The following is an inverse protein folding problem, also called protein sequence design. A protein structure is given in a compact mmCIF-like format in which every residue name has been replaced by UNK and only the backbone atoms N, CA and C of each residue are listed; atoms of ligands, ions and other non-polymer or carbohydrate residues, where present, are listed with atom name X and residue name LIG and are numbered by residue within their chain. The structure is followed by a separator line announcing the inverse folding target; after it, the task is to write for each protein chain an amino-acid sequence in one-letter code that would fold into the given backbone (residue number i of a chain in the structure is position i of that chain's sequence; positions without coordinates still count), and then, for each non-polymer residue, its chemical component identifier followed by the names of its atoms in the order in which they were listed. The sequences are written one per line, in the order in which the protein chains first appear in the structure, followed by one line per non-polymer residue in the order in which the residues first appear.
data_IF_777779711875
#
_entry.id   IF_777779711875
#
_cell.length_a   1.000
_cell.length_b   1.000
_cell.length_c   1.000
_cell.angle_alpha   90.00
_cell.angle_beta   90.00
_cell.angle_gamma   90.00
#
_symmetry.space_group_name_H-M   'P 1'
#
loop_
_entity.id
_entity.type
_entity.pdbx_description
1 polymer ?
#
# COMPACT_ATOMS: atom_id res chain seq x y z
N UNK A 1 -0.23 -14.94 -13.43
CA UNK A 1 -0.06 -14.09 -12.57
C UNK A 1 -0.91 -12.95 -13.95
N UNK A 2 -1.63 -12.64 -13.19
CA UNK A 2 -3.24 -11.59 -13.66
C UNK A 2 -2.35 -10.33 -13.49
N UNK A 3 -1.57 -9.48 -14.35
CA UNK A 3 -1.22 -7.73 -14.55
C UNK A 3 -2.65 -6.84 -14.38
N UNK A 4 -3.75 -7.15 -14.01
CA UNK A 4 -5.21 -6.28 -14.28
C UNK A 4 -4.58 -4.50 -14.45
N UNK A 5 -5.06 -3.91 -15.39
CA UNK A 5 -5.06 -2.99 -15.51
C UNK A 5 -6.50 -1.94 -15.69
N UNK A 6 -6.46 -1.12 -14.54
CA UNK A 6 -8.33 -0.66 -14.58
C UNK A 6 -7.87 0.64 -15.34
N UNK A 7 -9.30 1.18 -16.17
CA UNK A 7 -8.72 2.51 -16.91
C UNK A 7 -9.79 3.65 -15.99
N UNK A 8 -9.12 4.66 -15.97
CA UNK A 8 -9.44 6.16 -15.68
C UNK A 8 -11.64 6.28 -15.47
N UNK A 9 -12.03 5.57 -16.46
CA UNK A 9 -13.17 5.55 -16.58
C UNK A 9 -13.96 4.42 -15.77
N UNK A 10 -14.65 4.65 -15.32
CA UNK A 10 -15.73 3.75 -14.13
C UNK A 10 -16.43 2.80 -14.89
N UNK A 11 -15.95 1.67 -15.60
CA UNK A 11 -16.50 1.06 -16.47
C UNK A 11 -16.17 0.00 -16.13
N UNK A 12 -16.90 -0.82 -14.86
CA UNK A 12 -17.25 -2.02 -14.36
C UNK A 12 -17.09 -3.55 -15.57
N UNK A 13 -16.74 -3.61 -16.91
CA UNK A 13 -16.53 -4.38 -17.72
C UNK A 13 -15.47 -4.70 -17.83
N UNK A 14 -15.26 -6.18 -17.44
CA UNK A 14 -13.99 -6.67 -17.29
C UNK A 14 -12.78 -6.97 -16.30
N UNK A 15 -13.47 -6.69 -15.27
CA UNK A 15 -12.60 -7.82 -14.12
C UNK A 15 -13.81 -8.97 -13.60
N UNK A 16 -12.77 -10.04 -14.27
CA UNK A 16 -13.91 -11.45 -14.40
C UNK A 16 -15.10 -11.82 -13.60
N UNK A 17 -16.37 -11.37 -14.28
CA UNK A 17 -17.60 -12.20 -13.96
C UNK A 17 -17.56 -13.70 -15.35
N UNK A 18 -17.56 -14.46 -13.93
CA UNK A 18 -18.25 -15.71 -15.26
C UNK A 18 -19.67 -15.45 -14.90
N UNK A 19 -20.20 -15.75 -16.01
CA UNK A 19 -21.73 -15.87 -16.30
C UNK A 19 -22.74 -16.37 -15.72
N UNK A 20 -23.24 -15.32 -14.64
CA UNK A 20 -24.85 -16.09 -13.83
C UNK A 20 -25.96 -15.60 -14.55
N UNK A 21 -26.58 -16.14 -15.30
CA UNK A 21 -27.68 -15.78 -16.06
C UNK A 21 -28.23 -15.20 -15.35
N UNK A 22 -29.47 -14.26 -15.13
CA UNK A 22 -30.42 -13.42 -14.46
C UNK A 22 -31.33 -14.02 -14.95
N UNK A 23 -32.44 -15.07 -13.47
CA UNK A 23 -33.44 -15.68 -13.56
C UNK A 23 -34.10 -14.46 -12.15
N UNK A 24 -35.39 -13.84 -12.83
CA UNK A 24 -35.97 -13.44 -11.77
C UNK A 24 -37.15 -14.08 -10.82
N UNK A 25 -36.42 -14.56 -9.32
CA UNK A 25 -37.37 -15.29 -8.60
C UNK A 25 -36.39 -15.53 -7.32
N UNK A 26 -37.01 -15.17 -6.51
CA UNK A 26 -36.95 -15.24 -4.82
C UNK A 26 -35.33 -15.42 -4.19
N UNK A 27 -35.19 -14.55 -3.85
CA UNK A 27 -33.81 -14.88 -2.43
C UNK A 27 -32.61 -13.84 -2.26
N UNK A 28 -33.20 -12.61 -1.81
CA UNK A 28 -32.71 -11.34 -1.51
C UNK A 28 -32.08 -10.30 -0.70
N UNK A 29 -32.06 -11.23 0.40
CA UNK A 29 -32.12 -10.11 1.88
C UNK A 29 -30.69 -10.27 2.12
N UNK A 30 -30.07 -11.40 2.33
CA UNK A 30 -28.76 -11.80 2.72
C UNK A 30 -27.87 -10.65 1.76
N UNK A 31 -27.90 -10.23 0.75
CA UNK A 31 -27.09 -9.65 -0.24
C UNK A 31 -26.42 -8.51 0.28
N UNK A 32 -27.95 -7.79 0.68
CA UNK A 32 -27.43 -6.14 0.97
C UNK A 32 -26.74 -5.75 2.09
N UNK A 33 -26.65 -6.78 3.06
CA UNK A 33 -26.21 -6.44 4.38
C UNK A 33 -24.38 -6.69 4.08
N UNK A 34 -23.96 -7.60 3.02
CA UNK A 34 -22.92 -7.61 2.58
C UNK A 34 -22.17 -6.65 1.72
N UNK A 35 -23.01 -5.98 0.83
CA UNK A 35 -22.71 -4.73 0.18
C UNK A 35 -22.95 -3.80 0.63
N UNK A 36 -23.29 -3.44 1.90
CA UNK A 36 -23.42 -2.42 2.56
C UNK A 36 -21.82 -2.29 3.24
N UNK A 37 -21.66 -3.60 4.05
CA UNK A 37 -20.45 -4.17 4.65
C UNK A 37 -19.22 -3.78 3.56
N UNK A 38 -19.55 -4.30 2.27
CA UNK A 38 -18.54 -3.88 1.48
C UNK A 38 -18.31 -2.28 1.13
N UNK A 39 -19.19 -1.51 1.35
CA UNK A 39 -19.06 0.07 0.49
C UNK A 39 -18.15 1.04 1.86
N UNK A 40 -18.19 0.69 2.98
CA UNK A 40 -17.97 1.08 4.35
C UNK A 40 -16.32 1.29 4.35
N UNK A 41 -14.87 0.57 3.65
CA UNK A 41 -13.75 0.64 3.43
C UNK A 41 -13.38 1.35 2.55
N UNK A 42 -12.49 2.19 2.52
CA UNK A 42 -12.08 3.20 2.08
C UNK A 42 -10.69 3.61 2.18
N UNK A 43 -9.36 2.72 1.67
CA UNK A 43 -8.36 3.28 1.80
C UNK A 43 -7.24 2.38 1.54
N UNK A 44 -5.95 2.66 1.36
CA UNK A 44 -4.70 1.36 0.86
C UNK A 44 -4.62 1.26 2.54
N UNK A 45 -3.07 -0.24 2.72
CA UNK A 45 -2.86 -0.07 3.93
C UNK A 45 -2.63 1.19 4.83
N UNK A 46 -2.42 1.20 5.93
CA UNK A 46 -2.19 2.01 7.29
C UNK A 46 -0.61 2.58 6.98
N UNK A 47 -0.31 3.68 7.13
CA UNK A 47 0.84 4.39 7.35
C UNK A 47 1.95 3.55 8.45
N UNK A 48 1.19 2.84 9.29
CA UNK A 48 1.85 1.80 10.30
C UNK A 48 2.54 0.47 9.33
N UNK A 49 1.35 0.24 8.57
CA UNK A 49 1.88 -0.64 7.88
C UNK A 49 3.17 -0.26 6.53
N UNK A 50 3.14 0.66 6.12
CA UNK A 50 4.13 1.70 5.26
C UNK A 50 5.44 1.85 5.96
N UNK A 51 4.96 2.67 7.08
CA UNK A 51 6.22 2.63 8.25
C UNK A 51 7.10 0.94 8.75
N UNK A 52 6.65 0.17 8.56
CA UNK A 52 6.99 -1.18 8.92
C UNK A 52 7.36 -2.17 7.42
N UNK A 53 6.85 -1.70 6.74
CA UNK A 53 7.32 -2.02 5.29
C UNK A 53 9.12 -1.18 5.19
N UNK A 54 8.62 -0.60 5.31
CA UNK A 54 10.24 0.80 5.00
C UNK A 54 11.26 0.34 6.22
N UNK A 55 10.71 0.12 7.37
CA UNK A 55 11.88 -0.55 7.92
C UNK A 55 12.50 -1.66 7.61
N UNK A 56 11.47 -2.67 7.45
CA UNK A 56 12.07 -3.61 6.32
C UNK A 56 12.83 -4.10 5.60
N UNK A 57 12.64 -3.37 4.25
CA UNK A 57 13.35 -3.18 3.15
C UNK A 57 14.20 -2.18 3.36
N UNK A 58 14.24 -1.21 3.72
CA UNK A 58 15.41 -0.06 4.03
C UNK A 58 16.31 -0.59 5.03
N UNK A 59 16.22 -1.30 5.96
CA UNK A 59 17.29 -1.87 7.38
C UNK A 59 18.02 -3.20 6.24
N UNK A 60 17.50 -3.63 5.45
CA UNK A 60 18.11 -4.91 4.65
C UNK A 60 19.58 -3.97 4.53
N UNK A 61 19.12 -3.03 3.85
CA UNK A 61 20.68 -2.17 2.83
C UNK A 61 21.28 -1.27 3.82
N UNK A 62 20.93 -0.93 4.54
CA UNK A 62 21.13 0.60 5.38
C UNK A 62 22.76 0.08 5.65
N UNK A 63 23.65 1.14 5.89
CA UNK A 63 25.10 1.04 5.83
C UNK A 63 24.98 0.74 7.37
N UNK A 64 24.45 1.71 8.22
CA UNK A 64 24.32 2.23 9.73
C UNK A 64 22.82 1.71 10.15
N UNK A 65 23.30 0.61 11.17
CA UNK A 65 21.52 0.41 12.05
C UNK A 65 21.36 0.95 13.22
N UNK A 66 20.89 1.94 13.71
CA UNK A 66 20.14 2.96 14.68
C UNK A 66 19.10 3.27 14.67
N UNK A 67 18.68 3.55 15.98
CA UNK A 67 17.31 4.12 16.26
C UNK A 67 16.86 5.08 15.19
N UNK A 68 17.99 5.95 15.04
CA UNK A 68 17.75 7.54 14.34
C UNK A 68 17.58 7.17 13.03
N UNK A 69 18.21 5.80 12.01
CA UNK A 69 17.87 5.47 10.60
C UNK A 69 16.86 4.75 10.93
N UNK A 70 16.27 3.89 12.09
CA UNK A 70 14.92 3.16 11.86
C UNK A 70 14.03 4.17 11.41
N UNK A 71 13.77 5.16 12.08
CA UNK A 71 12.67 6.10 12.23
C UNK A 71 12.88 7.07 10.69
N UNK A 72 13.95 6.89 10.12
CA UNK A 72 14.17 7.91 8.83
C UNK A 72 13.79 7.01 7.87
N UNK A 73 13.90 5.42 7.91
CA UNK A 73 13.19 4.62 6.84
C UNK A 73 11.93 4.35 7.33
N UNK A 74 11.28 4.48 8.28
CA UNK A 74 10.22 4.26 8.23
C UNK A 74 9.19 5.48 8.14
N UNK A 75 9.76 6.88 8.15
CA UNK A 75 9.30 7.76 7.26
C UNK A 75 9.44 7.60 6.07
N UNK A 76 10.39 7.39 5.67
CA UNK A 76 10.39 7.47 3.50
C UNK A 76 9.52 6.33 3.08
N UNK A 77 9.66 4.91 4.21
CA UNK A 77 8.01 3.96 3.77
C UNK A 77 6.80 4.89 3.72
N UNK A 78 6.68 5.63 4.72
CA UNK A 78 5.41 6.07 5.06
C UNK A 78 4.96 7.39 4.03
N UNK A 79 6.20 8.03 3.50
CA UNK A 79 6.31 9.03 2.72
C UNK A 79 5.55 9.77 1.70
N UNK A 80 4.85 8.80 0.83
CA UNK A 80 3.61 8.80 -0.57
C UNK A 80 2.41 9.48 -0.05
N UNK A 81 2.18 8.41 1.45
CA UNK A 81 0.87 9.39 1.74
C UNK A 81 0.92 10.53 2.28
N UNK A 82 2.06 11.47 1.96
CA UNK A 82 2.06 12.60 2.44
C UNK A 82 1.21 13.91 1.46
N UNK A 83 0.76 12.87 0.27
CA UNK A 83 0.20 13.47 -1.32
C UNK A 83 -0.92 13.53 -0.69
N UNK A 84 -1.53 13.06 0.20
CA UNK A 84 -3.22 13.57 1.02
C UNK A 84 -3.17 14.66 1.33
N UNK A 85 -2.05 15.31 2.31
CA UNK A 85 -2.14 16.79 2.32
C UNK A 85 -2.69 17.56 1.84
N UNK A 86 -2.38 17.86 -0.06
CA UNK A 86 -2.19 18.45 -1.09
C UNK A 86 -3.58 17.57 -1.94
N UNK A 87 -4.68 16.83 -1.32
CA UNK A 87 -5.53 16.31 -2.42
C UNK A 87 -5.16 15.12 -3.50
N UNK A 88 -4.14 15.50 -3.53
CA UNK A 88 -3.57 14.00 -4.42
C UNK A 88 -3.38 12.61 -3.72
N UNK A 89 -3.62 11.50 -4.38
CA UNK A 89 -3.28 10.52 -3.73
C UNK A 89 -3.29 9.31 -4.88
N UNK A 90 -2.23 8.67 -4.58
CA UNK A 90 -1.85 7.32 -5.52
C UNK A 90 -1.53 7.44 -7.09
N UNK A 91 -0.75 8.45 -6.83
CA UNK A 91 -0.63 9.21 -7.99
C UNK A 91 1.01 8.68 -8.41
N UNK A 92 1.62 9.91 -8.78
CA UNK A 92 3.07 9.59 -9.58
C UNK A 92 4.24 9.28 -8.11
N UNK A 93 4.14 9.62 -6.86
CA UNK A 93 4.26 9.28 -4.99
C UNK A 93 3.86 7.67 -4.83
N UNK A 94 3.24 7.40 -5.48
CA UNK A 94 2.74 5.83 -5.17
C UNK A 94 3.24 4.88 -6.23
N UNK A 95 4.58 5.25 -6.82
CA UNK A 95 5.52 4.52 -8.30
C UNK A 95 6.78 4.16 -7.55
N UNK A 96 6.86 3.03 -9.00
CA UNK A 96 8.84 2.75 -8.54
C UNK A 96 9.39 3.95 -9.03
N UNK A 97 8.81 5.00 -10.24
CA UNK A 97 9.65 6.02 -10.62
C UNK A 97 9.92 6.98 -9.43
N UNK A 98 8.87 7.17 -8.22
CA UNK A 98 9.18 8.15 -7.37
C UNK A 98 10.25 6.88 -6.19
N UNK A 99 10.09 5.98 -6.09
CA UNK A 99 11.40 4.97 -5.49
C UNK A 99 12.30 5.34 -6.11
N UNK A 100 12.94 5.77 -7.94
CA UNK A 100 14.34 6.02 -8.22
C UNK A 100 14.58 7.38 -8.18
N UNK A 101 13.39 8.25 -7.97
CA UNK A 101 14.27 9.79 -7.69
C UNK A 101 14.49 9.74 -6.30
N UNK A 102 13.65 8.82 -5.39
CA UNK A 102 14.12 8.58 -4.22
C UNK A 102 15.78 8.32 -3.80
N UNK A 103 16.33 6.89 -4.43
CA UNK A 103 17.07 6.63 -4.60
C UNK A 103 18.42 7.68 -5.18
N UNK A 104 18.24 8.24 -6.45
CA UNK A 104 19.17 9.58 -6.96
C UNK A 104 19.10 10.63 -6.09
N UNK A 105 17.95 10.76 -5.70
CA UNK A 105 18.52 12.25 -4.06
C UNK A 105 18.95 12.18 -3.20
N UNK A 106 18.46 10.56 -2.40
CA UNK A 106 19.65 10.37 -1.45
C UNK A 106 21.27 10.22 -1.39
N UNK A 107 21.21 9.75 -2.69
CA UNK A 107 22.63 9.11 -2.98
C UNK A 107 23.52 10.55 -3.16
N UNK A 108 23.03 11.35 -3.89
CA UNK A 108 23.48 12.68 -4.34
C UNK A 108 23.45 13.57 -2.74
N UNK A 109 22.92 13.46 -2.15
CA UNK A 109 22.74 14.04 -0.62
C UNK A 109 24.08 13.41 -0.23
N UNK A 110 23.74 12.31 -0.09
CA UNK A 110 24.62 11.53 0.98
C UNK A 110 26.06 10.96 0.52
N UNK A 111 26.03 11.12 -0.90
CA UNK A 111 27.10 10.94 -1.97
C UNK A 111 27.83 9.13 -1.77
N UNK A 112 26.16 8.60 -0.94
CA UNK A 112 26.66 7.02 -0.70
C UNK A 112 25.56 6.78 -1.44
N UNK A 113 25.83 5.33 -2.49
CA UNK A 113 25.09 4.88 -3.21
C UNK A 113 23.73 3.68 -1.95
N UNK A 114 24.69 2.89 -1.01
CA UNK A 114 23.75 2.47 -0.04
C UNK A 114 22.54 3.08 0.83
N UNK A 115 22.94 4.50 1.10
CA UNK A 115 21.79 4.95 1.71
C UNK A 115 20.39 5.58 0.77
N UNK A 116 20.89 5.52 -0.44
CA UNK A 116 20.01 5.80 -1.86
C UNK A 116 19.38 4.30 -2.22
N UNK A 117 19.84 3.05 -1.99
CA UNK A 117 19.29 1.94 -1.85
C UNK A 117 18.66 1.63 -1.25
N UNK A 118 18.83 2.07 0.25
CA UNK A 118 17.96 1.54 1.12
C UNK A 118 16.44 2.87 1.32
N UNK A 119 17.03 3.88 0.83
CA UNK A 119 15.60 4.85 1.03
C UNK A 119 14.80 4.52 -0.35
N UNK A 120 15.44 3.76 -1.68
CA UNK A 120 14.57 3.34 -2.58
C UNK A 120 13.72 2.56 -2.16
N UNK A 121 14.37 1.02 -1.45
CA UNK A 121 14.08 0.03 -1.09
C UNK A 121 12.74 0.45 -0.09
N UNK A 122 12.90 1.02 1.04
CA UNK A 122 11.94 1.95 1.91
C UNK A 122 10.63 2.75 0.97
N UNK A 123 10.88 3.36 0.04
CA UNK A 123 9.89 3.84 -0.79
C UNK A 123 9.31 2.82 -1.78
N UNK A 124 9.77 1.90 -2.12
CA UNK A 124 9.28 0.70 -2.92
C UNK A 124 8.47 -0.14 -2.39
N UNK A 125 9.25 -0.52 -1.24
CA UNK A 125 7.91 -1.10 -0.08
C UNK A 125 6.70 -0.46 -0.03
N UNK A 126 6.40 1.01 0.12
CA UNK A 126 4.89 1.54 0.24
C UNK A 126 4.37 0.87 -1.34
N UNK A 127 4.45 1.44 -2.37
CA UNK A 127 4.16 0.60 -4.17
C UNK A 127 3.94 -0.75 -3.74
N UNK A 128 4.58 -1.43 -3.10
CA UNK A 128 4.21 -2.83 -3.00
C UNK A 128 3.25 -3.37 -1.88
N UNK A 129 2.92 -2.64 -1.02
CA UNK A 129 2.31 -2.92 0.13
C UNK A 129 0.75 -2.21 -0.40
N UNK A 130 0.76 -1.12 -1.22
CA UNK A 130 -0.75 -0.82 -1.94
C UNK A 130 -0.97 -1.21 -2.98
N UNK A 131 -0.07 -2.21 -3.71
CA UNK A 131 -0.65 -3.09 -4.64
C UNK A 131 -1.11 -4.11 -4.16
N UNK A 132 -0.35 -4.57 -3.09
CA UNK A 132 -1.24 -5.81 -2.31
C UNK A 132 -2.45 -5.35 -1.36
N UNK A 133 -2.52 -4.27 -1.26
CA UNK A 133 -4.18 -3.53 -0.47
C UNK A 133 -5.04 -3.69 -1.37
N UNK A 134 -6.17 -3.44 -0.37
CA UNK A 134 -7.21 -3.27 -0.80
C UNK A 134 -7.94 -2.44 -0.90
N UNK A 135 -7.99 -1.83 -2.33
CA UNK A 135 -8.66 -0.95 -2.58
C UNK A 135 -10.29 -0.48 -3.10
N UNK A 136 -10.98 0.81 -3.05
CA UNK A 136 -12.24 0.28 -3.09
C UNK A 136 -13.11 1.82 -4.02
N UNK A 137 -11.67 2.87 -3.69
CA UNK A 137 -11.98 3.85 -4.35
C UNK A 137 -11.51 4.52 -5.79
N UNK A 138 -12.66 4.32 -6.90
CA UNK A 138 -11.99 4.82 -8.32
C UNK A 138 -11.27 5.89 -8.29
N UNK A 139 -10.30 6.25 -9.08
CA UNK A 139 -9.40 5.11 -9.92
C UNK A 139 -8.95 3.77 -8.61
N UNK A 140 -9.02 2.51 -8.87
CA UNK A 140 -8.55 1.41 -8.43
C UNK A 140 -7.49 1.00 -8.33
N UNK A 141 -6.61 1.17 -7.36
CA UNK A 141 -5.07 1.15 -7.22
C UNK A 141 -4.41 1.93 -7.25
N UNK A 142 -3.31 1.94 -7.34
CA UNK A 142 -2.28 2.67 -7.31
C UNK A 142 -1.47 2.95 -8.51
N UNK A 143 -0.40 4.21 -9.08
CA UNK A 143 -0.07 4.53 -10.60
C UNK A 143 1.46 3.71 -10.72
N UNK A 144 1.96 2.63 -9.90
CA UNK A 144 2.68 1.74 -9.78
C UNK A 144 3.95 1.96 -10.65
N UNK A 145 3.07 1.78 -12.15
CA UNK A 145 4.58 1.89 -12.89
C UNK A 145 4.84 3.45 -13.79
N UNK A 146 4.21 4.11 -12.99
CA UNK A 146 4.94 5.69 -13.59
C UNK A 146 6.51 5.73 -13.34
N UNK A 147 6.89 6.66 -14.53
CA UNK A 147 6.55 7.08 -15.53
C UNK A 147 6.14 6.46 -16.50
N UNK A 148 6.12 5.18 -16.85
CA UNK A 148 6.50 4.48 -18.23
C UNK A 148 4.98 4.17 -18.49
N UNK A 149 3.89 4.39 -17.65
CA UNK A 149 2.54 4.09 -17.44
C UNK A 149 1.84 5.01 -16.37
N UNK A 150 0.60 5.48 -16.88
CA UNK A 150 -0.59 6.58 -16.08
C UNK A 150 -1.64 5.13 -15.63
N UNK A 151 -1.12 4.36 -16.00
CA UNK A 151 -2.33 2.76 -15.69
C UNK A 151 -2.20 2.68 -13.92
N UNK A 152 -3.75 2.28 -13.27
CA UNK A 152 -3.82 2.06 -12.31
C UNK A 152 -3.75 0.26 -11.69
N UNK A 153 -3.13 0.14 -10.77
CA UNK A 153 -2.30 -1.26 -10.39
C UNK A 153 -3.10 -2.08 -9.48
N UNK A 154 -3.88 -3.22 -9.19
CA UNK A 154 -3.92 -3.62 -8.03
C UNK A 154 -3.83 -5.25 -8.21
N UNK A 155 -3.88 -5.90 -7.15
CA UNK A 155 -3.13 -7.20 -6.90
C UNK A 155 -4.48 -8.03 -6.46
N UNK A 156 -4.87 -8.94 -7.37
CA UNK A 156 -6.39 -10.25 -6.62
C UNK A 156 -6.17 -10.45 -5.24
N UNK A 157 -5.14 -10.26 -4.48
CA UNK A 157 -4.24 -11.10 -3.02
C UNK A 157 -5.27 -10.55 -2.31
N UNK A 158 -5.32 -8.99 -2.24
CA UNK A 158 -5.74 -7.81 -1.34
C UNK A 158 -5.38 -8.38 0.15
N UNK A 159 -3.99 -8.82 0.45
CA UNK A 159 -3.30 -9.25 1.88
C UNK A 159 -3.90 -8.18 2.77
N UNK A 160 -3.36 -6.80 2.48
CA UNK A 160 -3.61 -5.57 3.46
C UNK A 160 -5.42 -5.39 3.51
N UNK A 161 -6.15 -5.02 4.92
CA UNK A 161 -7.77 -4.55 4.62
C UNK A 161 -7.29 -3.36 4.40
N UNK A 162 -8.25 -2.27 3.80
CA UNK A 162 -8.43 -1.23 3.62
C UNK A 162 -9.24 -0.04 4.54
N UNK A 163 -8.21 0.92 5.01
CA UNK A 163 -8.65 1.75 5.92
C UNK A 163 -9.55 2.75 5.90
N UNK A 164 -10.08 3.40 6.71
CA UNK A 164 -11.07 4.21 7.03
C UNK A 164 -10.94 5.01 7.20
N UNK A 165 -10.85 6.43 6.59
CA UNK A 165 -10.70 8.02 6.53
C UNK A 165 -11.79 8.83 7.42
N UNK A 166 -13.19 8.29 7.47
CA UNK A 166 -14.03 8.69 7.72
C UNK A 166 -13.94 8.52 9.23
N UNK A 167 -13.58 9.40 10.05
CA UNK A 167 -13.47 9.68 11.28
C UNK A 167 -14.65 9.97 12.05
N UNK A 168 -15.84 10.42 11.98
CA UNK A 168 -17.05 10.72 11.63
C UNK A 168 -17.90 9.78 12.33
N UNK A 169 -17.22 8.33 11.50
CA UNK A 169 -18.38 7.08 11.70
C UNK A 169 -17.95 6.32 12.91
N UNK A 170 -18.75 6.05 13.33
CA UNK A 170 -18.69 5.33 14.61
C UNK A 170 -18.15 3.92 14.50
N UNK A 171 -18.00 3.09 13.49
CA UNK A 171 -16.89 2.09 13.09
C UNK A 171 -15.91 2.34 12.51
N UNK A 172 -15.52 3.50 12.30
CA UNK A 172 -14.07 3.88 12.33
C UNK A 172 -13.26 3.45 12.93
N UNK A 173 -12.98 3.38 14.19
CA UNK A 173 -12.00 2.69 15.08
C UNK A 173 -11.90 1.35 14.61
N UNK A 174 -12.81 0.46 14.88
CA UNK A 174 -13.05 -1.11 14.70
C UNK A 174 -12.60 -1.46 13.25
N UNK A 175 -12.87 -0.81 12.06
CA UNK A 175 -12.37 -0.90 11.23
C UNK A 175 -10.82 -0.54 10.91
N UNK A 176 -10.11 0.42 11.33
CA UNK A 176 -8.52 0.61 11.45
C UNK A 176 -8.16 -0.04 12.15
N UNK A 177 -8.61 -0.56 13.66
CA UNK A 177 -7.67 -1.09 14.54
C UNK A 177 -7.49 -2.98 14.00
N UNK A 178 -8.27 -3.02 13.11
CA UNK A 178 -8.60 -4.65 12.19
C UNK A 178 -7.43 -4.70 11.71
N UNK A 179 -7.14 -3.05 10.74
CA UNK A 179 -6.54 -2.80 9.66
C UNK A 179 -4.65 -3.86 10.35
N UNK A 180 -4.88 -2.85 11.23
CA UNK A 180 -3.22 -2.78 12.06
C UNK A 180 -3.03 -3.82 12.78
N UNK A 181 -4.07 -4.68 13.23
CA UNK A 181 -3.89 -5.85 13.60
C UNK A 181 -3.11 -7.00 12.77
N UNK A 182 -3.95 -6.62 11.56
CA UNK A 182 -3.16 -7.94 10.53
C UNK A 182 -2.01 -7.10 9.79
N UNK A 183 -1.68 -5.88 9.72
CA UNK A 183 -0.31 -5.45 9.19
C UNK A 183 0.57 -5.64 10.22
N UNK A 184 0.32 -5.42 11.41
CA UNK A 184 1.31 -6.26 12.81
C UNK A 184 1.82 -7.60 12.31
N UNK A 185 0.07 -8.48 12.41
CA UNK A 185 0.76 -9.89 12.09
C UNK A 185 0.95 -10.41 11.04
N UNK A 186 1.29 -9.45 9.88
CA UNK A 186 2.31 -10.09 8.71
C UNK A 186 3.52 -9.09 8.92
N UNK A 187 3.57 -8.10 8.99
CA UNK A 187 4.86 -7.27 9.17
C UNK A 187 5.53 -7.62 10.25
N UNK A 188 5.36 -7.01 11.30
CA UNK A 188 5.82 -7.80 12.49
C UNK A 188 6.77 -8.68 12.55
N UNK A 189 6.66 -10.15 11.90
CA UNK A 189 7.64 -11.32 11.93
C UNK A 189 8.64 -11.21 10.76
N UNK A 190 8.04 -10.28 9.64
CA UNK A 190 9.15 -9.75 8.63
C UNK A 190 10.64 -8.69 9.07
N UNK A 191 9.40 -7.65 9.39
CA UNK A 191 10.57 -6.50 10.77
C UNK A 191 11.74 -7.50 11.44
N UNK A 192 10.80 -8.29 12.75
CA UNK A 192 11.90 -8.76 13.57
C UNK A 192 12.75 -9.60 12.79
N UNK A 193 12.33 -10.49 11.60
CA UNK A 193 13.24 -11.81 10.99
C UNK A 193 14.92 -10.52 10.64
N UNK A 194 14.04 -9.63 9.87
CA UNK A 194 15.31 -8.58 8.69
C UNK A 194 16.39 -7.83 10.11
N UNK A 195 15.42 -7.50 11.06
CA UNK A 195 16.28 -6.77 12.44
C UNK A 195 17.29 -8.06 12.94
N UNK A 196 16.51 -8.98 13.35
CA UNK A 196 17.51 -10.03 13.79
C UNK A 196 18.41 -10.43 13.40
N UNK A 197 18.45 -10.54 12.31
CA UNK A 197 19.57 -11.53 11.19
C UNK A 197 20.66 -10.13 11.04
N UNK A 198 20.46 -9.07 10.70
CA UNK A 198 21.39 -7.76 10.13
C UNK A 198 21.88 -7.84 11.64
N UNK A 199 21.41 -8.20 12.80
CA UNK A 199 22.54 -7.55 13.93
C UNK A 199 22.88 -8.50 14.56
N UNK A 200 23.05 -9.82 14.25
CA UNK A 200 24.24 -10.99 14.25
C UNK A 200 25.25 -10.91 12.77
N UNK A 201 25.20 -10.28 11.88
CA UNK A 201 26.18 -10.11 10.99
C UNK A 201 26.90 -9.14 11.33
#
# INVERSE_FOLDING_TARGET
MVIGACDRQGHQRKCGMLNAEYRPGRLFEHSAIQYRARSILIGMPSPIGHALGGIAAGWAIAPVKNARNAVLLAGAGAAADLDLLVGTHRGPTHSLGAAVLMLVAVTLMTRNVRWGSAAAAAWASHVALDWLGTDTTPPIGEMALWPATRAYYESSLHLFPAISRRYWLADFWMFNLRAVVVELAILGPIVWAVVAWRRKV
#
